data_IF_071661745869
#
_entry.id   IF_071661745869
#
_cell.length_a   1.000
_cell.length_b   1.000
_cell.length_c   1.000
_cell.angle_alpha   90.00
_cell.angle_beta   90.00
_cell.angle_gamma   90.00
#
_symmetry.space_group_name_H-M   'P 1'
#
loop_
_entity.id
_entity.type
_entity.pdbx_description
1 polymer ?
#
# COMPACT_ATOMS: atom_id res chain seq x y z
N UNK A 1 1.30 13.85 12.21
CA UNK A 1 0.80 12.71 11.62
C UNK A 1 -0.76 14.11 11.25
N UNK A 2 -0.87 13.54 10.01
CA UNK A 2 -1.83 14.50 9.20
C UNK A 2 -3.32 13.80 9.07
N UNK A 3 -4.39 14.47 9.55
CA UNK A 3 -5.35 13.39 9.24
C UNK A 3 -6.02 13.83 7.94
N UNK A 4 -6.72 13.45 7.16
CA UNK A 4 -7.50 14.05 5.76
C UNK A 4 -9.08 12.70 5.76
N UNK A 5 -9.80 13.36 5.22
CA UNK A 5 -11.03 12.15 5.39
C UNK A 5 -11.35 12.05 3.39
N UNK A 6 -11.29 10.84 3.30
CA UNK A 6 -11.99 10.42 1.94
C UNK A 6 -13.21 9.72 2.11
N UNK A 7 -14.43 10.51 1.69
CA UNK A 7 -15.64 9.92 1.62
C UNK A 7 -16.18 9.72 2.84
N UNK A 8 -15.75 10.16 4.13
CA UNK A 8 -16.10 9.86 5.39
C UNK A 8 -14.91 8.37 5.87
N UNK A 9 -13.99 7.90 5.29
CA UNK A 9 -13.17 7.09 5.60
C UNK A 9 -11.87 7.73 6.42
N UNK A 10 -11.93 8.20 7.56
CA UNK A 10 -10.28 8.72 8.05
C UNK A 10 -8.87 8.15 7.40
N UNK A 11 -8.19 8.89 6.58
CA UNK A 11 -6.83 8.52 6.46
C UNK A 11 -5.42 9.53 6.68
N UNK A 12 -5.21 8.57 7.30
CA UNK A 12 -3.61 8.83 7.63
C UNK A 12 -2.33 8.74 6.85
N UNK A 13 -1.31 9.39 6.90
CA UNK A 13 0.16 9.16 6.31
C UNK A 13 0.97 9.67 7.29
N UNK A 14 1.65 8.26 7.44
CA UNK A 14 3.10 7.92 8.20
C UNK A 14 4.42 7.72 7.24
N UNK A 15 5.17 8.45 7.89
CA UNK A 15 6.64 8.44 7.86
C UNK A 15 7.13 7.07 8.39
N UNK A 16 7.66 5.85 7.42
CA UNK A 16 9.09 5.61 8.04
C UNK A 16 8.04 4.43 9.12
N UNK A 17 8.87 3.61 9.93
CA UNK A 17 8.33 2.77 11.03
C UNK A 17 6.90 3.35 11.74
N UNK A 18 5.94 1.96 11.94
CA UNK A 18 4.61 2.31 12.47
C UNK A 18 4.78 0.68 12.97
N UNK A 19 3.95 0.74 14.35
CA UNK A 19 3.18 -0.01 15.27
C UNK A 19 1.93 -0.40 14.78
N UNK A 20 1.85 -1.91 13.82
CA UNK A 20 0.65 -1.97 13.92
C UNK A 20 0.12 -2.98 14.77
N UNK A 21 0.21 -3.27 16.10
CA UNK A 21 -0.61 -4.06 16.79
C UNK A 21 -1.59 -3.62 17.33
N UNK A 22 -2.38 -2.29 16.54
CA UNK A 22 -3.60 -1.48 17.05
C UNK A 22 -4.56 -1.84 15.89
N UNK A 23 -4.05 -2.51 14.41
CA UNK A 23 -4.83 -2.86 12.66
C UNK A 23 -4.86 -4.01 13.03
N UNK A 24 -6.28 -3.91 12.75
CA UNK A 24 -7.07 -5.14 12.52
C UNK A 24 -6.61 -6.02 11.64
N UNK A 25 -6.14 -5.25 10.53
CA UNK A 25 -5.63 -5.69 9.14
C UNK A 25 -4.50 -5.02 8.17
N UNK A 26 -3.29 -5.53 8.00
CA UNK A 26 -2.74 -4.56 7.20
C UNK A 26 -2.09 -5.36 6.30
N UNK A 27 -1.69 -4.68 4.98
CA UNK A 27 -1.06 -4.96 3.81
C UNK A 27 0.40 -4.31 3.57
N UNK A 28 1.25 -5.48 3.66
CA UNK A 28 2.84 -5.67 3.55
C UNK A 28 3.27 -6.57 2.42
N UNK A 29 4.82 -6.04 2.12
CA UNK A 29 5.30 -6.95 1.35
C UNK A 29 5.63 -8.10 2.03
N UNK A 30 5.40 -9.07 1.11
CA UNK A 30 5.85 -10.85 1.26
C UNK A 30 7.58 -10.90 2.21
N UNK A 31 8.06 -10.22 0.72
CA UNK A 31 9.89 -10.94 1.12
C UNK A 31 10.29 -9.43 -0.03
N UNK A 32 11.37 -8.31 0.85
CA UNK A 32 11.71 -7.68 0.10
C UNK A 32 13.31 -7.57 -0.03
N UNK A 33 13.84 -7.68 -1.22
CA UNK A 33 15.18 -8.17 -1.97
C UNK A 33 16.53 -7.17 -0.87
N UNK A 34 17.19 -7.41 -0.64
CA UNK A 34 17.87 -6.76 -0.11
C UNK A 34 19.50 -7.19 -1.38
N UNK A 35 19.59 -5.44 -1.69
CA UNK A 35 20.95 -5.20 -2.64
C UNK A 35 20.85 -5.26 -4.27
N UNK A 36 21.57 -5.07 -4.61
CA UNK A 36 21.66 -4.21 -6.29
C UNK A 36 21.38 -5.64 -7.26
N UNK A 37 19.76 -5.74 -7.48
CA UNK A 37 19.29 -6.27 -8.60
C UNK A 37 19.53 -5.34 -9.72
N UNK A 38 19.84 -5.50 -10.92
CA UNK A 38 19.70 -4.86 -12.28
C UNK A 38 18.93 -5.67 -12.71
N UNK A 39 17.13 -5.32 -12.17
CA UNK A 39 16.10 -6.31 -12.71
C UNK A 39 15.14 -6.51 -11.43
N UNK A 40 14.32 -5.53 -11.05
CA UNK A 40 13.88 -5.33 -9.87
C UNK A 40 12.18 -6.10 -9.86
N UNK A 41 11.90 -7.45 -9.68
CA UNK A 41 10.75 -8.63 -9.91
C UNK A 41 11.55 -9.34 -8.23
N UNK A 42 10.19 -8.51 -7.72
CA UNK A 42 9.91 -9.13 -6.43
C UNK A 42 9.27 -10.11 -6.00
N UNK A 43 9.73 -11.65 -6.88
CA UNK A 43 8.60 -12.89 -7.05
C UNK A 43 9.10 -13.96 -5.53
N UNK A 44 7.89 -14.74 -5.74
CA UNK A 44 7.69 -15.61 -4.47
C UNK A 44 8.12 -16.80 -4.52
N UNK A 45 9.29 -16.75 -3.95
CA UNK A 45 10.23 -18.03 -3.60
C UNK A 45 11.38 -18.20 -4.68
N UNK A 46 11.91 -16.98 -5.33
CA UNK A 46 13.08 -17.28 -6.35
C UNK A 46 13.57 -16.21 -6.76
N UNK A 47 14.34 -15.39 -5.94
CA UNK A 47 15.94 -14.31 -6.21
C UNK A 47 16.51 -14.83 -6.94
N UNK A 48 16.47 -14.21 -8.43
CA UNK A 48 17.33 -14.39 -9.40
C UNK A 48 18.24 -12.98 -9.42
N UNK A 49 19.01 -13.08 -8.90
CA UNK A 49 20.05 -11.64 -9.48
C UNK A 49 20.38 -10.97 -7.81
N UNK A 50 20.02 -11.22 -6.56
CA UNK A 50 20.46 -10.36 -5.39
C UNK A 50 21.17 -11.78 -4.51
N UNK A 51 21.93 -11.64 -3.45
CA UNK A 51 22.96 -12.75 -2.91
C UNK A 51 21.69 -13.28 -1.96
N UNK A 52 20.31 -13.62 -2.39
CA UNK A 52 19.35 -14.48 -1.69
C UNK A 52 18.69 -14.17 -0.22
N UNK A 53 19.50 -12.66 -0.26
CA UNK A 53 18.94 -12.05 1.20
C UNK A 53 17.73 -11.19 0.70
N UNK A 54 16.58 -11.45 1.62
CA UNK A 54 15.20 -10.55 1.56
C UNK A 54 15.21 -10.36 3.46
N UNK A 55 14.48 -9.31 3.35
CA UNK A 55 13.93 -9.02 4.43
C UNK A 55 12.50 -9.33 4.73
N UNK A 56 11.98 -9.54 5.82
CA UNK A 56 10.40 -9.43 6.02
C UNK A 56 9.89 -8.59 7.21
N UNK A 57 8.64 -7.46 6.58
CA UNK A 57 8.37 -6.71 7.71
C UNK A 57 7.78 -7.61 8.41
N UNK A 58 8.45 -7.25 9.84
CA UNK A 58 7.52 -8.02 10.96
C UNK A 58 6.12 -7.09 11.27
N UNK A 59 5.04 -8.07 11.96
CA UNK A 59 3.46 -7.52 12.33
C UNK A 59 3.27 -8.05 13.62
N UNK A 60 2.74 -7.20 14.10
CA UNK A 60 1.91 -7.41 15.18
C UNK A 60 0.26 -7.52 14.74
N UNK A 61 0.20 -6.88 14.04
CA UNK A 61 -1.86 -6.70 13.49
C UNK A 61 -2.27 -8.58 13.37
N UNK A 62 -3.60 -8.45 13.77
CA UNK A 62 -4.20 -9.35 13.86
C UNK A 62 -4.38 -10.38 12.36
N UNK A 63 -3.83 -9.62 11.03
CA UNK A 63 -4.41 -10.36 9.46
C UNK A 63 -3.09 -9.50 8.82
N UNK A 64 -2.30 -10.06 8.22
CA UNK A 64 -1.77 -9.72 7.38
C UNK A 64 -1.80 -10.38 5.75
N UNK A 65 -1.92 -9.45 4.90
CA UNK A 65 -2.27 -9.45 3.57
C UNK A 65 -1.14 -9.18 3.05
N UNK A 66 -0.60 -9.60 1.38
CA UNK A 66 0.55 -9.41 0.93
C UNK A 66 0.38 -8.83 -0.04
N UNK A 67 1.23 -7.79 -0.46
CA UNK A 67 1.50 -7.20 -1.74
C UNK A 67 1.35 -7.84 -2.93
N UNK A 68 0.53 -7.80 -4.06
CA UNK A 68 1.59 -8.87 -4.99
C UNK A 68 2.76 -8.31 -5.21
N UNK A 69 3.46 -9.39 -6.00
CA UNK A 69 4.92 -8.96 -6.98
C UNK A 69 4.66 -8.35 -7.94
N UNK A 70 5.36 -6.70 -8.22
CA UNK A 70 5.25 -5.93 -8.95
C UNK A 70 6.89 -5.70 -9.11
N UNK A 71 7.20 -5.03 -10.26
CA UNK A 71 8.49 -4.33 -11.22
C UNK A 71 7.56 -3.23 -11.96
N UNK A 72 8.96 -2.32 -11.98
CA UNK A 72 8.78 -0.90 -12.97
C UNK A 72 8.58 -1.76 -14.66
N UNK A 73 9.04 -2.81 -14.70
CA UNK A 73 8.59 -3.85 -16.40
C UNK A 73 7.57 -4.25 -15.92
N UNK A 74 6.38 -3.91 -15.31
CA UNK A 74 5.18 -4.55 -15.29
C UNK A 74 4.43 -3.39 -15.97
N UNK A 75 3.51 -3.58 -17.32
CA UNK A 75 2.59 -2.42 -18.13
C UNK A 75 1.70 -2.52 -17.39
N UNK A 76 1.29 -3.34 -16.49
CA UNK A 76 -0.22 -3.36 -15.63
C UNK A 76 0.15 -3.06 -14.23
N UNK A 77 1.29 -2.85 -13.76
CA UNK A 77 1.47 -2.03 -12.13
C UNK A 77 0.46 -1.56 -11.79
N UNK A 78 0.17 -0.49 -12.52
CA UNK A 78 -0.84 0.69 -11.92
C UNK A 78 -2.33 0.09 -11.24
N UNK A 79 -2.77 -1.30 -12.03
CA UNK A 79 -4.28 -1.32 -12.40
C UNK A 79 -3.91 -3.00 -11.12
N UNK A 80 -2.64 -3.47 -10.92
CA UNK A 80 -2.45 -4.37 -10.02
C UNK A 80 -2.19 -3.64 -8.45
N UNK A 81 -1.93 -3.10 -8.54
CA UNK A 81 -2.13 -1.62 -6.88
C UNK A 81 -2.95 -1.67 -6.95
N UNK A 82 -3.62 -0.81 -7.94
CA UNK A 82 -5.40 -0.62 -7.19
C UNK A 82 -6.37 -1.68 -7.18
N UNK A 83 -6.22 -2.87 -7.89
CA UNK A 83 -6.75 -4.45 -7.43
C UNK A 83 -6.70 -4.76 -6.28
N UNK A 84 -4.98 -4.91 -5.98
CA UNK A 84 -4.37 -5.07 -4.89
C UNK A 84 -5.11 -4.69 -3.60
N UNK A 85 -5.54 -3.05 -3.73
CA UNK A 85 -5.91 -2.12 -2.76
C UNK A 85 -7.70 -2.43 -2.40
N UNK A 86 -8.27 -2.62 -3.47
CA UNK A 86 -9.55 -2.59 -3.57
C UNK A 86 -9.82 -4.17 -2.84
N UNK A 87 -9.07 -5.16 -3.16
CA UNK A 87 -9.33 -6.74 -2.58
C UNK A 87 -8.88 -6.43 -1.19
N UNK A 88 -7.58 -5.94 -1.01
CA UNK A 88 -7.44 -5.46 0.59
C UNK A 88 -8.95 -4.99 1.37
N UNK A 89 -9.20 -4.21 0.65
CA UNK A 89 -10.57 -3.50 1.69
C UNK A 89 -11.45 -4.04 1.52
N UNK A 90 -12.03 -5.15 1.23
CA UNK A 90 -13.11 -5.73 0.46
C UNK A 90 -13.26 -7.23 1.23
N UNK A 91 -11.41 -7.30 1.85
CA UNK A 91 -11.18 -8.57 2.83
C UNK A 91 -11.22 -8.13 4.00
N UNK A 92 -11.38 -6.57 4.32
CA UNK A 92 -11.44 -5.72 5.82
C UNK A 92 -12.38 -6.09 5.75
N UNK A 93 -13.51 -5.52 4.74
CA UNK A 93 -14.94 -5.55 5.22
C UNK A 93 -15.62 -6.78 6.09
N UNK A 94 -15.10 -7.81 4.85
CA UNK A 94 -15.89 -9.01 5.43
C UNK A 94 -15.30 -9.97 6.82
N UNK A 95 -14.17 -9.06 7.44
CA UNK A 95 -13.69 -9.38 8.67
C UNK A 95 -13.85 -8.70 9.48
N UNK A 96 -15.01 -7.56 9.32
CA UNK A 96 -15.52 -6.40 9.96
C UNK A 96 -14.61 -5.71 10.86
N UNK A 97 -13.32 -5.51 9.83
CA UNK A 97 -12.82 -4.91 10.50
C UNK A 97 -12.70 -3.26 10.69
N UNK A 98 -12.45 -2.23 11.78
CA UNK A 98 -12.19 -0.82 11.82
C UNK A 98 -11.32 -0.07 11.34
N UNK A 99 -10.19 -0.93 11.11
CA UNK A 99 -8.92 0.04 10.55
C UNK A 99 -7.64 -0.78 9.68
N UNK A 100 -7.53 -0.24 8.63
CA UNK A 100 -6.15 -0.84 8.02
C UNK A 100 -4.98 -0.02 7.95
N UNK A 101 -3.83 -1.06 7.62
CA UNK A 101 -2.50 -0.63 7.04
C UNK A 101 -1.86 -0.90 5.88
N UNK A 102 -1.42 0.00 5.15
CA UNK A 102 -0.86 -0.39 3.83
C UNK A 102 0.36 0.23 3.69
N UNK A 103 1.47 -0.77 3.95
CA UNK A 103 2.87 -0.27 4.20
C UNK A 103 3.34 -0.46 2.56
N UNK A 104 4.48 0.64 1.94
CA UNK A 104 4.41 0.76 1.03
C UNK A 104 6.25 0.47 0.52
N UNK A 105 6.89 -0.07 1.47
CA UNK A 105 8.71 -0.41 1.62
C UNK A 105 8.91 -1.12 0.25
N UNK A 106 8.26 -2.00 -0.27
CA UNK A 106 8.08 -2.74 -1.26
C UNK A 106 8.38 -2.52 -2.02
N UNK A 107 7.34 -1.46 -2.52
CA UNK A 107 7.29 -0.49 -4.27
C UNK A 107 8.43 0.37 -4.12
N UNK A 108 8.67 0.55 -2.77
CA UNK A 108 10.55 1.92 -3.38
C UNK A 108 11.68 0.62 -3.73
N UNK A 109 11.63 -0.74 -2.82
CA UNK A 109 12.20 -1.62 -3.57
C UNK A 109 12.20 -2.12 -4.99
N UNK A 110 11.07 -2.05 -5.53
CA UNK A 110 10.32 -2.45 -6.66
C UNK A 110 10.77 -1.27 -7.76
N UNK A 111 11.15 -0.14 -7.46
CA UNK A 111 11.30 1.18 -8.54
C UNK A 111 10.22 1.16 -8.84
N UNK A 112 8.71 1.09 -7.94
CA UNK A 112 7.79 1.75 -8.72
C UNK A 112 7.51 3.13 -8.12
N UNK A 113 7.13 3.49 -9.09
CA UNK A 113 6.94 5.51 -9.14
C UNK A 113 6.28 5.91 -8.00
N UNK A 114 6.03 6.86 -6.36
CA UNK A 114 5.80 6.76 -5.50
C UNK A 114 4.50 7.48 -6.27
N UNK A 115 4.45 8.52 -7.14
CA UNK A 115 2.91 8.77 -7.28
C UNK A 115 2.34 7.77 -8.00
N UNK A 116 2.46 6.71 -8.72
CA UNK A 116 1.92 5.75 -9.14
C UNK A 116 0.93 4.95 -8.05
N UNK A 117 1.93 4.85 -7.03
CA UNK A 117 1.60 4.14 -5.71
C UNK A 117 0.17 4.91 -5.35
N UNK A 118 0.30 6.27 -4.98
CA UNK A 118 0.02 6.67 -4.46
C UNK A 118 -1.29 6.93 -5.30
N UNK A 119 -1.45 7.41 -5.96
CA UNK A 119 -2.83 7.41 -7.11
C UNK A 119 -3.57 6.54 -7.04
N UNK A 120 -3.37 5.22 -7.14
CA UNK A 120 -3.54 3.69 -7.31
C UNK A 120 -4.15 3.25 -6.36
N UNK A 121 -3.55 3.76 -4.84
CA UNK A 121 -4.37 3.35 -3.72
C UNK A 121 -5.30 4.05 -3.40
N UNK A 122 -4.90 5.62 -3.69
CA UNK A 122 -6.33 6.75 -2.81
C UNK A 122 -7.25 6.36 -4.42
N UNK A 123 -7.47 6.33 -5.20
CA UNK A 123 -8.14 6.27 -6.18
C UNK A 123 -9.25 4.63 -5.43
N UNK A 124 -8.37 3.59 -5.37
CA UNK A 124 -9.09 2.57 -4.68
C UNK A 124 -9.64 2.78 -3.35
N UNK A 125 -8.80 3.48 -2.21
CA UNK A 125 -10.34 3.94 -1.12
C UNK A 125 -10.82 4.81 -1.67
N UNK A 126 -10.89 5.75 -2.43
CA UNK A 126 -12.05 6.80 -3.06
C UNK A 126 -13.24 5.88 -3.49
N UNK A 127 -12.85 5.01 -4.53
CA UNK A 127 -14.06 4.00 -4.80
C UNK A 127 -14.70 3.46 -3.59
N UNK A 128 -14.52 2.97 -2.92
CA UNK A 128 -14.50 1.93 -1.55
C UNK A 128 -15.03 3.04 -0.92
N UNK A 129 -14.94 4.22 -0.76
CA UNK A 129 -15.74 5.22 0.38
C UNK A 129 -16.84 5.01 -0.07
N UNK A 130 -17.80 5.08 -1.28
CA UNK A 130 -19.10 5.36 -1.85
C UNK A 130 -19.61 4.36 -1.08
N UNK A 131 -19.04 2.81 -0.62
CA UNK A 131 -19.91 1.87 -0.10
C UNK A 131 -20.32 1.96 1.25
N UNK A 132 -21.42 1.43 1.72
CA UNK A 132 -21.42 1.60 3.27
C UNK A 132 -20.03 0.59 3.69
N UNK A 133 -19.29 0.59 4.84
CA UNK A 133 -18.70 -0.18 5.51
C UNK A 133 -18.08 0.54 7.09
N UNK A 134 -17.80 -0.73 7.69
CA UNK A 134 -17.54 -0.53 8.97
C UNK A 134 -15.79 -0.20 9.42
N UNK A 135 -15.44 0.59 8.06
CA UNK A 135 -13.69 0.80 7.62
C UNK A 135 -13.64 2.43 8.27
N UNK A 136 -13.38 2.28 9.70
CA UNK A 136 -13.57 4.15 10.07
C UNK A 136 -12.21 4.34 9.73
N UNK A 137 -11.01 3.78 9.59
CA UNK A 137 -9.60 4.30 9.64
C UNK A 137 -8.70 3.58 8.67
N UNK A 138 -7.94 4.46 8.14
CA UNK A 138 -6.66 4.07 7.07
C UNK A 138 -5.23 4.25 6.89
N UNK A 139 -4.37 3.89 7.39
CA UNK A 139 -3.17 4.02 7.53
C UNK A 139 -2.37 3.69 6.56
N UNK A 140 -2.10 5.05 5.75
CA UNK A 140 -0.68 4.68 4.79
C UNK A 140 0.54 5.34 5.05
N UNK A 141 1.60 4.04 5.28
CA UNK A 141 2.97 4.48 5.82
C UNK A 141 4.06 4.16 4.70
N UNK A 142 3.94 5.00 4.44
CA UNK A 142 5.31 5.43 3.66
C UNK A 142 6.17 5.29 3.59
N UNK A 143 7.19 4.67 3.22
CA UNK A 143 8.67 4.35 3.02
C UNK A 143 9.93 5.77 2.94
N UNK A 144 9.63 6.91 2.79
CA UNK A 144 10.15 7.89 1.98
C UNK A 144 9.94 9.15 1.78
N UNK A 145 9.83 10.45 2.18
CA UNK A 145 9.17 11.39 2.00
C UNK A 145 8.81 11.79 0.65
N UNK A 146 9.23 11.41 -0.26
CA UNK A 146 8.77 11.71 -1.37
C UNK A 146 7.08 10.99 -1.60
N UNK A 147 7.16 9.27 -1.07
CA UNK A 147 5.88 8.57 -1.05
C UNK A 147 5.04 10.00 -0.33
N UNK A 148 5.16 10.40 0.63
CA UNK A 148 4.37 10.71 1.77
C UNK A 148 3.71 12.22 0.71
N UNK A 149 4.77 13.18 0.53
CA UNK A 149 4.24 14.09 -0.51
C UNK A 149 3.52 13.54 -1.79
N UNK A 150 3.79 12.14 -1.95
CA UNK A 150 2.61 12.06 -3.61
C UNK A 150 1.66 11.45 -2.91
N UNK A 151 1.30 10.51 -1.32
CA UNK A 151 0.23 10.77 -1.22
C UNK A 151 -0.71 12.12 -0.52
N UNK A 152 0.29 13.03 -0.16
CA UNK A 152 -0.73 14.09 0.09
C UNK A 152 -1.55 14.71 -0.93
N UNK A 153 -0.60 15.06 -2.13
CA UNK A 153 -0.84 15.39 -3.35
C UNK A 153 -2.26 14.97 -4.25
N UNK A 154 -2.23 12.96 -3.76
CA UNK A 154 -3.33 12.11 -4.44
C UNK A 154 -4.38 12.20 -3.50
N UNK A 155 -4.30 12.76 -2.04
CA UNK A 155 -5.74 13.16 -1.40
C UNK A 155 -6.16 13.90 -1.43
N UNK A 156 -5.17 15.24 -1.42
CA UNK A 156 -5.72 16.58 -2.28
C UNK A 156 -6.67 17.05 -3.27
N UNK A 157 -5.85 16.37 -4.19
CA UNK A 157 -6.10 16.03 -5.79
C UNK A 157 -7.38 14.75 -5.82
N UNK A 158 -8.20 14.23 -5.33
CA UNK A 158 -8.43 13.08 -5.60
C UNK A 158 -10.13 13.00 -6.38
N UNK A 159 -10.52 14.21 -6.47
CA UNK A 159 -11.62 14.61 -7.30
C UNK A 159 -11.33 14.43 -8.81
N UNK A 160 -9.79 14.62 -8.91
CA UNK A 160 -8.99 15.00 -10.68
C UNK A 160 -8.25 13.86 -10.43
N UNK A 161 -8.05 12.57 -9.92
CA UNK A 161 -7.47 11.75 -10.23
C UNK A 161 -8.62 10.67 -10.43
N UNK A 162 -9.81 10.60 -9.76
CA UNK A 162 -10.61 9.73 -9.91
C UNK A 162 -11.70 10.02 -11.27
N UNK A 163 -11.51 10.93 -11.63
CA UNK A 163 -11.91 11.16 -13.01
C UNK A 163 -11.13 10.72 -14.70
N UNK A 164 -10.09 9.75 -14.19
CA UNK A 164 -9.26 9.33 -15.80
C UNK A 164 -9.05 8.02 -15.20
#
# INVERSE_FOLDING_TARGET
>A
MEYHSVGGIEVSVILGRFDDSELDLVVKAPDIPLGITTGGVIGSGRTVGGLGITIKEGSSADHVIHWPSISIADPNRRDIIYKATSNALESAERMQATQIGFFTLGFEVARVPSWEVAEEIIKAINDYSTKESNLEKIMLVASSPTQVSSFQYAINNISIISQK
#
